data_IF_079764467948
#
_entry.id   IF_079764467948
#
_cell.length_a   1.000
_cell.length_b   1.000
_cell.length_c   1.000
_cell.angle_alpha   90.00
_cell.angle_beta   90.00
_cell.angle_gamma   90.00
#
_symmetry.space_group_name_H-M   'P 1'
#
loop_
_entity.id
_entity.type
_entity.pdbx_description
1 polymer ?
#
# COMPACT_ATOMS: atom_id res chain seq x y z
N UNK A 1 -28.96 -7.57 21.30
CA UNK A 1 -28.69 -7.22 19.56
C UNK A 1 -28.44 -5.96 19.75
N UNK A 2 -26.90 -5.05 19.87
CA UNK A 2 -26.07 -4.31 19.76
C UNK A 2 -26.31 -3.47 18.26
N UNK A 3 -26.93 -2.61 18.72
CA UNK A 3 -26.96 -1.71 17.42
C UNK A 3 -25.41 -1.34 17.18
N UNK A 4 -24.92 -1.55 15.78
CA UNK A 4 -23.65 -1.42 15.50
C UNK A 4 -24.15 0.10 15.26
N UNK A 5 -23.92 1.29 15.81
CA UNK A 5 -23.97 2.28 15.28
C UNK A 5 -22.99 2.84 14.40
N UNK A 6 -21.78 2.36 14.23
CA UNK A 6 -21.07 2.39 12.95
C UNK A 6 -19.87 2.29 12.58
N UNK A 7 -20.06 1.85 11.13
CA UNK A 7 -18.92 0.60 11.13
C UNK A 7 -18.16 1.80 9.38
N UNK A 8 -17.23 1.85 9.17
CA UNK A 8 -17.05 2.67 8.08
C UNK A 8 -17.58 1.88 6.99
N UNK A 9 -18.11 1.46 5.86
CA UNK A 9 -18.00 0.83 4.27
C UNK A 9 -17.07 0.72 4.48
N UNK A 10 -15.77 1.33 4.26
CA UNK A 10 -14.60 0.46 3.66
C UNK A 10 -14.07 -0.27 4.89
N UNK A 11 -13.95 -0.42 5.88
CA UNK A 11 -13.60 -1.57 6.98
C UNK A 11 -13.75 -3.32 6.59
N UNK A 12 -15.02 -3.10 5.74
CA UNK A 12 -15.87 -4.11 5.50
C UNK A 12 -15.48 -4.92 3.98
N UNK A 13 -14.41 -3.82 2.90
CA UNK A 13 -13.88 -3.87 1.64
C UNK A 13 -12.72 -4.25 1.36
N UNK A 14 -12.56 -5.02 0.79
CA UNK A 14 -11.12 -5.27 -0.12
C UNK A 14 -10.90 -4.01 -0.51
N UNK A 15 -9.11 -3.94 -0.37
CA UNK A 15 -8.82 -2.37 -1.14
C UNK A 15 -9.04 -2.68 -2.80
N UNK A 16 -9.45 -1.89 -3.13
CA UNK A 16 -9.06 -1.79 -4.99
C UNK A 16 -7.89 -1.97 -5.15
N UNK A 17 -8.37 -2.78 -6.70
CA UNK A 17 -6.68 -3.82 -7.06
C UNK A 17 -5.84 -2.10 -7.18
N UNK A 18 -4.93 -1.85 -7.67
CA UNK A 18 -3.88 -0.95 -7.58
C UNK A 18 -3.85 0.22 -7.09
N UNK A 19 -4.74 0.65 -6.08
CA UNK A 19 -4.90 1.84 -5.08
C UNK A 19 -3.78 2.01 -4.24
N UNK A 20 -4.04 3.00 -3.56
CA UNK A 20 -2.70 3.56 -2.42
C UNK A 20 -3.10 2.49 -1.42
N UNK A 21 -4.43 1.81 -1.14
CA UNK A 21 -4.56 1.14 -0.25
C UNK A 21 -4.20 -0.33 -0.05
N UNK A 22 -4.41 -0.47 -1.35
CA UNK A 22 -3.87 -1.74 -1.55
C UNK A 22 -2.52 -2.12 -1.33
N UNK A 23 -1.99 -1.29 -1.68
CA UNK A 23 -0.18 -1.24 -1.15
C UNK A 23 0.01 -1.10 0.48
N UNK A 24 -0.61 -0.19 1.48
CA UNK A 24 -0.55 -0.14 3.05
C UNK A 24 -1.25 -1.55 3.16
N UNK A 25 -1.82 -2.29 2.25
CA UNK A 25 -2.96 -3.71 3.19
C UNK A 25 -1.82 -4.14 3.56
N UNK A 26 -1.84 -5.24 4.97
CA UNK A 26 -1.45 -5.92 5.01
C UNK A 26 -1.82 -7.15 5.04
N UNK A 27 -0.93 -8.35 4.93
CA UNK A 27 -1.46 -9.81 4.62
C UNK A 27 -2.57 -10.03 3.08
N UNK A 28 -3.33 -10.78 3.21
CA UNK A 28 -3.89 -11.27 1.65
C UNK A 28 -5.18 -10.33 1.44
N UNK A 29 -4.90 -9.78 0.05
CA UNK A 29 -5.60 -8.54 -0.46
C UNK A 29 -7.45 -8.92 -0.06
N UNK A 30 -7.70 -10.29 -0.19
CA UNK A 30 -8.69 -10.57 -0.18
C UNK A 30 -9.65 -11.02 1.20
N UNK A 31 -8.90 -10.51 1.76
CA UNK A 31 -9.20 -10.73 4.03
C UNK A 31 -9.03 -9.45 4.40
N UNK A 32 -10.11 -9.18 4.58
CA UNK A 32 -10.52 -8.41 5.34
C UNK A 32 -10.81 -8.05 7.08
N UNK A 33 -9.67 -7.72 7.86
CA UNK A 33 -10.05 -7.70 9.12
C UNK A 33 -10.64 -6.58 9.98
N UNK A 34 -12.02 -6.54 10.44
CA UNK A 34 -12.45 -5.88 10.96
C UNK A 34 -12.10 -5.13 12.42
N UNK A 35 -11.88 -4.53 12.91
CA UNK A 35 -11.47 -3.79 14.37
C UNK A 35 -13.21 -4.50 14.81
N UNK A 36 -12.65 -4.61 16.26
CA UNK A 36 -13.98 -5.10 17.67
C UNK A 36 -14.30 -3.88 17.61
N UNK A 37 -15.91 -3.87 18.04
CA UNK A 37 -16.63 -2.57 18.28
C UNK A 37 -16.39 -2.20 19.26
N UNK A 38 -15.91 -2.77 20.04
CA UNK A 38 -15.43 -2.39 21.71
C UNK A 38 -14.02 -1.89 21.33
N UNK A 39 -12.91 -2.18 20.17
CA UNK A 39 -11.99 -1.32 20.22
C UNK A 39 -12.64 0.29 19.29
N UNK A 40 -13.43 0.52 18.41
CA UNK A 40 -13.94 1.27 17.97
C UNK A 40 -14.28 2.34 19.13
N UNK A 41 -15.16 1.87 20.01
CA UNK A 41 -15.47 2.61 20.97
C UNK A 41 -14.66 3.13 22.27
N UNK A 42 -13.78 2.15 22.62
CA UNK A 42 -12.56 3.00 23.17
C UNK A 42 -11.79 4.01 22.45
N UNK A 43 -11.37 3.77 21.14
CA UNK A 43 -10.72 4.90 20.43
C UNK A 43 -11.77 5.95 20.26
N UNK A 44 -12.89 6.04 20.08
CA UNK A 44 -13.97 7.21 19.95
C UNK A 44 -13.61 7.95 21.25
N UNK A 45 -13.84 7.31 22.21
CA UNK A 45 -13.53 7.90 24.10
C UNK A 45 -12.25 8.35 24.55
N UNK A 46 -11.38 7.48 23.65
CA UNK A 46 -9.91 8.11 24.20
C UNK A 46 -9.47 9.16 23.56
N UNK A 47 -9.86 9.05 22.38
CA UNK A 47 -9.48 10.23 21.39
C UNK A 47 -10.37 11.32 21.30
N UNK A 48 -11.70 11.38 22.16
CA UNK A 48 -12.69 12.37 21.95
C UNK A 48 -13.19 12.13 20.75
N UNK A 49 -13.28 11.67 20.07
CA UNK A 49 -13.61 11.51 18.39
C UNK A 49 -15.29 11.06 18.35
N UNK A 50 -16.02 12.11 17.38
CA UNK A 50 -17.33 11.49 17.01
C UNK A 50 -17.48 10.63 15.95
N UNK A 51 -19.09 10.42 15.37
CA UNK A 51 -19.11 9.53 14.44
C UNK A 51 -18.92 10.48 13.12
N UNK A 52 -18.90 11.48 12.68
CA UNK A 52 -18.20 12.60 11.80
C UNK A 52 -17.05 12.19 11.25
N UNK A 53 -15.93 12.21 12.33
CA UNK A 53 -15.21 11.89 12.37
C UNK A 53 -14.28 10.47 11.51
N UNK A 54 -15.54 9.27 10.97
CA UNK A 54 -15.37 7.83 10.58
C UNK A 54 -15.81 8.31 9.52
N UNK A 55 -16.65 9.38 9.40
CA UNK A 55 -17.35 9.71 7.68
C UNK A 55 -16.66 10.31 6.66
N UNK A 56 -15.66 10.49 7.13
CA UNK A 56 -15.05 11.49 6.08
C UNK A 56 -13.71 10.29 5.74
N UNK A 57 -14.49 10.15 4.33
CA UNK A 57 -13.61 9.58 3.36
C UNK A 57 -12.39 9.43 3.04
N UNK A 58 -11.19 9.08 3.28
CA UNK A 58 -10.08 9.07 3.02
C UNK A 58 -9.61 7.36 2.74
N UNK A 59 -10.07 7.08 2.47
CA UNK A 59 -9.78 5.41 2.24
C UNK A 59 -8.76 5.16 1.63
N UNK A 60 -7.94 5.89 0.69
CA UNK A 60 -6.96 5.30 0.22
C UNK A 60 -7.11 4.68 -1.49
N UNK A 61 -8.36 4.14 -1.53
CA UNK A 61 -8.91 3.42 -2.92
C UNK A 61 -8.81 4.39 -4.50
N UNK A 62 -8.24 5.69 -4.27
CA UNK A 62 -8.02 6.26 -5.42
C UNK A 62 -6.72 5.52 -6.10
N UNK A 63 -6.66 5.53 -7.22
CA UNK A 63 -5.63 4.96 -7.82
C UNK A 63 -4.15 5.70 -8.18
N UNK A 64 -3.00 5.27 -8.02
CA UNK A 64 -2.13 5.74 -7.99
C UNK A 64 -2.18 7.01 -9.34
N UNK A 65 -1.41 8.15 -8.83
CA UNK A 65 -1.27 9.06 -9.93
C UNK A 65 0.19 10.24 -9.43
N UNK A 66 0.70 10.90 -11.29
CA UNK A 66 1.68 11.15 -10.75
C UNK A 66 2.93 10.88 -10.21
N UNK A 67 2.93 9.58 -10.36
CA UNK A 67 4.13 8.98 -10.30
C UNK A 67 5.30 9.14 -10.85
N UNK A 68 6.58 9.59 -10.37
CA UNK A 68 7.27 10.13 -11.12
C UNK A 68 8.50 8.93 -11.80
N UNK A 69 8.37 9.25 -13.41
CA UNK A 69 9.01 8.09 -14.38
C UNK A 69 10.10 7.95 -13.37
N UNK A 70 10.87 6.41 -14.07
CA UNK A 70 11.61 5.82 -13.68
C UNK A 70 12.93 6.51 -14.15
N UNK A 71 14.49 6.88 -13.32
CA UNK A 71 15.75 7.17 -13.81
C UNK A 71 16.31 6.05 -14.31
N UNK A 72 16.19 5.19 -14.35
CA UNK A 72 16.98 3.59 -14.41
C UNK A 72 17.31 3.62 -15.52
N UNK A 73 18.37 3.78 -15.97
CA UNK A 73 18.64 3.11 -17.33
C UNK A 73 18.44 1.93 -18.11
N UNK A 74 18.05 1.99 -19.04
CA UNK A 74 17.56 0.80 -19.91
C UNK A 74 18.47 -0.68 -20.42
N UNK A 75 19.68 -0.02 -20.00
CA UNK A 75 20.64 -0.76 -19.89
C UNK A 75 20.98 -1.85 -18.67
N UNK A 76 20.77 -0.91 -18.00
CA UNK A 76 20.86 -1.82 -16.41
C UNK A 76 19.61 -2.58 -16.13
N UNK A 77 18.49 -2.07 -17.05
CA UNK A 77 17.27 -3.25 -16.94
C UNK A 77 16.85 -4.74 -17.23
N UNK A 78 17.99 -4.37 -18.39
CA UNK A 78 18.63 -5.55 -19.84
C UNK A 78 19.38 -5.89 -18.92
N UNK A 79 20.41 -5.61 -18.20
CA UNK A 79 21.25 -6.34 -17.30
C UNK A 79 20.64 -7.53 -16.41
N UNK A 80 19.74 -6.41 -15.01
CA UNK A 80 19.32 -6.67 -14.36
C UNK A 80 18.32 -8.24 -14.87
N UNK A 81 17.58 -8.48 -15.69
CA UNK A 81 16.95 -8.96 -16.47
C UNK A 81 17.44 -10.36 -17.16
N UNK A 82 18.51 -10.11 -17.64
CA UNK A 82 19.68 -11.08 -18.01
C UNK A 82 20.16 -11.78 -16.57
N UNK A 83 20.05 -11.44 -15.88
CA UNK A 83 20.49 -12.32 -14.31
C UNK A 83 19.08 -12.79 -13.67
N UNK A 84 18.42 -12.04 -13.91
CA UNK A 84 16.62 -12.83 -13.04
C UNK A 84 15.79 -12.99 -13.24
N UNK A 85 16.25 -12.33 -14.71
CA UNK A 85 14.82 -13.29 -15.50
C UNK A 85 13.88 -12.09 -15.69
N UNK A 86 13.22 -11.83 -17.07
CA UNK A 86 12.46 -10.88 -17.21
C UNK A 86 10.76 -10.86 -16.00
N UNK A 87 10.89 -12.05 -15.64
CA UNK A 87 9.22 -12.10 -15.18
C UNK A 87 9.35 -11.77 -13.96
N UNK A 88 10.84 -11.77 -12.82
CA UNK A 88 11.49 -11.24 -11.72
C UNK A 88 12.11 -9.76 -11.29
N UNK A 89 11.57 -8.88 -12.82
CA UNK A 89 11.66 -7.41 -13.24
C UNK A 89 10.11 -6.80 -13.13
N UNK A 90 10.26 -5.73 -11.94
CA UNK A 90 9.12 -5.06 -12.77
C UNK A 90 9.30 -3.76 -12.06
N UNK A 91 8.90 -2.76 -13.56
CA UNK A 91 9.23 -1.21 -13.76
C UNK A 91 7.62 -1.30 -13.52
N UNK A 92 6.54 -1.37 -13.46
CA UNK A 92 5.68 -0.73 -13.50
C UNK A 92 5.27 -0.04 -12.27
N UNK A 93 4.42 1.13 -12.46
CA UNK A 93 4.47 2.44 -11.38
C UNK A 93 3.81 1.55 -9.60
N UNK A 94 2.86 0.91 -9.63
CA UNK A 94 2.51 0.26 -8.94
C UNK A 94 3.63 -0.87 -8.18
N UNK A 95 4.17 -1.43 -8.31
CA UNK A 95 5.29 -2.29 -7.98
C UNK A 95 6.23 -0.84 -7.51
N UNK A 96 6.79 0.04 -7.91
CA UNK A 96 8.03 0.73 -8.02
C UNK A 96 7.16 1.46 -6.51
N UNK A 97 6.42 1.81 -6.39
CA UNK A 97 5.67 2.51 -5.17
C UNK A 97 5.89 1.03 -3.82
N UNK A 98 5.09 0.22 -4.61
CA UNK A 98 4.88 -1.01 -3.69
C UNK A 98 6.28 -1.18 -2.89
N UNK A 99 7.05 -1.15 -3.28
CA UNK A 99 8.74 -1.62 -2.89
C UNK A 99 9.51 -0.30 -2.20
N UNK A 100 9.29 1.26 -2.75
CA UNK A 100 9.59 2.33 -1.97
C UNK A 100 9.33 2.56 -0.59
N UNK A 101 8.42 2.11 -0.07
CA UNK A 101 7.39 2.27 1.14
C UNK A 101 7.76 1.06 2.05
N UNK A 102 8.13 1.63 3.75
CA UNK A 102 8.32 0.80 4.46
C UNK A 102 6.29 0.65 4.93
N UNK A 103 5.96 -0.13 6.05
CA UNK A 103 4.75 0.05 6.70
C UNK A 103 4.96 1.39 8.05
N UNK A 104 5.60 1.97 8.04
CA UNK A 104 5.67 2.99 9.09
C UNK A 104 3.99 3.81 9.13
N UNK A 105 3.61 4.29 10.30
CA UNK A 105 2.17 4.96 10.03
C UNK A 105 2.42 6.13 9.45
N UNK A 106 3.66 7.08 9.27
CA UNK A 106 3.99 8.23 8.40
C UNK A 106 3.77 7.19 7.15
N UNK A 107 4.76 6.76 6.07
CA UNK A 107 4.75 6.18 5.31
C UNK A 107 2.85 6.23 4.57
N UNK A 108 2.77 5.10 5.94
CA UNK A 108 1.25 5.02 5.14
C UNK A 108 0.11 6.00 4.82
N UNK A 109 -0.01 7.13 6.02
CA UNK A 109 -0.47 8.24 6.21
C UNK A 109 -0.33 8.93 4.43
N UNK A 110 0.95 9.26 4.66
CA UNK A 110 1.34 9.73 3.09
C UNK A 110 0.85 9.37 1.78
N UNK A 111 1.12 7.76 1.60
CA UNK A 111 0.28 7.23 0.79
C UNK A 111 -1.03 7.13 0.54
N UNK A 112 -1.75 7.31 1.43
CA UNK A 112 -3.05 7.63 1.77
C UNK A 112 -3.70 8.90 0.89
N UNK A 113 -3.23 10.12 1.36
CA UNK A 113 -2.89 10.96 0.93
C UNK A 113 -1.80 11.24 -0.15
N UNK A 114 -1.81 10.52 -1.01
CA UNK A 114 -1.05 10.40 -2.32
C UNK A 114 -0.02 11.23 -2.47
N UNK A 115 0.60 11.25 -1.07
CA UNK A 115 2.13 12.15 -1.08
C UNK A 115 3.00 10.74 -1.40
N UNK A 116 4.15 11.34 -1.86
CA UNK A 116 5.06 10.48 -2.42
C UNK A 116 6.17 10.96 -2.72
N UNK A 117 7.76 10.39 -1.74
CA UNK A 117 8.53 10.91 -1.55
C UNK A 117 9.37 10.27 -3.00
N UNK A 118 10.61 9.49 -2.69
CA UNK A 118 11.53 9.07 -3.67
C UNK A 118 11.22 7.76 -3.48
N UNK A 119 11.09 7.31 -5.22
CA UNK A 119 10.16 6.03 -5.83
C UNK A 119 11.59 5.16 -6.32
N UNK A 120 12.11 4.17 -5.97
CA UNK A 120 12.90 3.29 -6.45
C UNK A 120 12.48 3.13 -8.06
N UNK A 121 13.90 2.87 -8.87
CA UNK A 121 13.41 2.80 -10.30
C UNK A 121 13.02 1.75 -11.04
N UNK A 122 13.15 0.66 -10.33
CA UNK A 122 12.45 -1.03 -10.30
C UNK A 122 12.67 -1.92 -8.97
N UNK A 123 11.62 -2.77 -9.30
CA UNK A 123 11.67 -3.86 -8.01
C UNK A 123 12.26 -5.21 -8.71
N UNK A 124 13.20 -5.67 -7.88
CA UNK A 124 13.96 -6.92 -8.18
C UNK A 124 13.62 -8.00 -7.64
N UNK A 125 13.05 -9.33 -7.91
CA UNK A 125 13.25 -10.73 -6.81
C UNK A 125 13.92 -11.53 -7.64
N UNK A 126 15.32 -11.59 -6.59
CA UNK A 126 16.32 -12.80 -6.94
C UNK A 126 15.88 -13.91 -6.68
N UNK A 127 15.73 -14.58 -7.31
CA UNK A 127 15.40 -16.24 -7.19
C UNK A 127 16.38 -17.08 -6.07
N UNK A 128 17.49 -16.57 -5.99
CA UNK A 128 18.38 -17.22 -4.73
C UNK A 128 19.53 -16.13 -4.99
N UNK A 129 20.67 -16.70 -3.78
CA UNK A 129 21.60 -16.03 -3.37
C UNK A 129 22.93 -15.49 -4.80
N UNK A 130 22.90 -16.22 -5.81
CA UNK A 130 23.82 -16.22 -6.60
C UNK A 130 23.14 -15.13 -7.98
N UNK A 131 21.86 -14.97 -7.63
CA UNK A 131 21.14 -13.72 -8.50
C UNK A 131 21.59 -12.27 -7.52
N UNK A 132 21.99 -12.46 -6.21
CA UNK A 132 22.09 -11.04 -5.68
C UNK A 132 23.82 -10.80 -5.73
N UNK A 133 24.77 -11.80 -5.96
CA UNK A 133 26.18 -11.86 -6.21
C UNK A 133 26.44 -11.17 -7.69
N UNK A 134 25.13 -11.20 -8.63
CA UNK A 134 26.15 -10.55 -10.04
C UNK A 134 25.83 -9.23 -10.18
#
# INVERSE_FOLDING_TARGET
MTDKKFTPDWTNTPPVPGSYRSIVKEGRQDQVKVPSWQYYEQIKRDLKLDDNYFTNKQDGNQPLRDIPKSNLDTKIIEEIIGIVGAENVQCDDYNRVKYSYGKLAEEMVALKRGILHEITGAAVHPRDKHDVQK
#
